data_IF_812506975130
#
_entry.id   IF_812506975130
#
_cell.length_a   1.000
_cell.length_b   1.000
_cell.length_c   1.000
_cell.angle_alpha   90.00
_cell.angle_beta   90.00
_cell.angle_gamma   90.00
#
_symmetry.space_group_name_H-M   'P 1'
#
loop_
_entity.id
_entity.type
_entity.pdbx_description
1 polymer ?
#
# COMPACT_ATOMS: atom_id res chain seq x y z
N UNK A 1 51.03 32.52 -0.59
CA UNK A 1 50.43 31.41 -0.16
C UNK A 1 49.78 31.24 -1.07
N UNK A 2 49.58 29.91 -1.67
CA UNK A 2 48.66 29.47 -2.58
C UNK A 2 47.64 28.69 -2.38
N UNK A 3 46.76 29.05 -2.08
CA UNK A 3 45.00 28.51 -1.36
C UNK A 3 44.85 27.30 -2.87
N UNK A 4 45.33 26.11 -2.39
CA UNK A 4 44.77 24.58 -2.84
C UNK A 4 42.99 25.25 -3.73
N UNK A 5 42.81 24.49 -4.46
CA UNK A 5 41.66 24.11 -4.80
C UNK A 5 40.62 23.44 -4.00
N UNK A 6 39.35 23.67 -3.21
CA UNK A 6 39.12 22.41 -2.95
C UNK A 6 37.57 21.72 -3.56
N UNK A 7 38.19 20.70 -3.59
CA UNK A 7 37.47 19.72 -4.57
C UNK A 7 35.47 19.81 -4.11
N UNK A 8 34.87 19.97 -4.63
CA UNK A 8 33.61 20.17 -4.43
C UNK A 8 33.12 18.54 -3.72
N UNK A 9 32.15 18.77 -2.74
CA UNK A 9 31.78 17.43 -1.57
C UNK A 9 31.30 16.34 -2.58
N UNK A 10 31.59 15.30 -2.94
CA UNK A 10 31.31 14.16 -3.72
C UNK A 10 29.82 14.67 -3.46
N UNK A 11 28.83 14.18 -4.67
CA UNK A 11 27.39 13.78 -4.57
C UNK A 11 27.29 12.38 -4.22
N UNK A 12 26.98 12.49 -2.90
CA UNK A 12 26.53 11.31 -2.55
C UNK A 12 25.68 10.51 -3.32
N UNK A 13 25.84 9.16 -3.80
CA UNK A 13 25.32 8.58 -4.68
C UNK A 13 24.06 8.20 -4.14
N UNK A 14 22.51 8.45 -4.61
CA UNK A 14 21.13 8.14 -4.03
C UNK A 14 21.04 6.33 -4.66
N UNK A 15 21.28 5.65 -3.03
CA UNK A 15 21.26 4.15 -3.78
C UNK A 15 19.60 3.71 -4.08
N UNK A 16 19.42 4.08 -5.44
CA UNK A 16 18.00 3.93 -5.66
C UNK A 16 17.47 1.87 -5.68
N UNK A 17 18.60 0.99 -5.12
CA UNK A 17 18.33 -0.12 -4.89
C UNK A 17 17.04 -0.58 -3.30
N UNK A 18 16.18 -1.54 -3.38
CA UNK A 18 15.46 -1.41 -2.38
C UNK A 18 16.76 -2.47 -1.06
N UNK A 19 16.48 -1.39 0.24
CA UNK A 19 17.20 -1.65 1.49
C UNK A 19 16.43 -3.00 1.87
N UNK A 20 16.61 -3.04 3.52
CA UNK A 20 15.95 -4.78 3.85
C UNK A 20 14.70 -3.96 4.64
N UNK A 21 14.60 -2.78 4.97
CA UNK A 21 13.27 -2.34 5.47
C UNK A 21 12.08 -2.91 3.95
N UNK A 22 12.25 -2.14 2.85
CA UNK A 22 11.64 -2.40 1.64
C UNK A 22 11.48 -4.15 1.47
N UNK A 23 12.37 -5.02 1.11
CA UNK A 23 12.35 -6.10 1.57
C UNK A 23 11.90 -7.09 2.15
N UNK A 24 11.77 -6.48 3.36
CA UNK A 24 10.49 -7.08 4.70
C UNK A 24 9.27 -6.74 4.63
N UNK A 25 9.39 -5.32 4.05
CA UNK A 25 7.62 -4.92 3.54
C UNK A 25 7.04 -5.46 2.74
N UNK A 26 7.70 -5.83 1.52
CA UNK A 26 7.13 -6.46 0.59
C UNK A 26 6.88 -7.92 0.77
N UNK A 27 7.59 -8.57 1.38
CA UNK A 27 7.50 -10.01 2.24
C UNK A 27 6.16 -10.29 3.01
N UNK A 28 6.13 -9.04 3.80
CA UNK A 28 4.66 -8.72 4.86
C UNK A 28 3.91 -8.67 3.81
N UNK A 29 3.41 -8.16 2.98
CA UNK A 29 2.64 -8.01 1.78
C UNK A 29 2.08 -9.19 1.15
N UNK A 30 3.19 -9.66 0.51
CA UNK A 30 2.52 -11.32 0.38
C UNK A 30 1.77 -12.12 0.97
N UNK A 31 2.89 -11.83 2.47
CA UNK A 31 2.14 -13.11 3.32
C UNK A 31 0.62 -12.56 3.59
N UNK A 32 0.17 -11.05 3.83
CA UNK A 32 -1.01 -10.81 3.86
C UNK A 32 -1.99 -11.53 3.21
N UNK A 33 -1.44 -11.03 1.27
CA UNK A 33 -1.88 -11.10 0.34
C UNK A 33 -2.38 -12.93 0.29
N UNK A 34 -1.65 -13.46 0.86
CA UNK A 34 -1.87 -14.85 1.06
C UNK A 34 -3.11 -15.31 2.16
N UNK A 35 -3.21 -14.55 3.05
CA UNK A 35 -3.97 -15.03 4.15
C UNK A 35 -5.54 -14.60 3.18
N UNK A 36 -5.69 -13.00 2.99
CA UNK A 36 -6.85 -12.61 2.16
C UNK A 36 -7.41 -13.90 0.96
N UNK A 37 -6.32 -14.01 0.24
CA UNK A 37 -6.07 -15.08 -0.79
C UNK A 37 -7.59 -16.42 -0.40
N UNK A 38 -6.61 -17.16 0.78
CA UNK A 38 -7.35 -18.48 1.23
C UNK A 38 -8.52 -17.89 1.91
N UNK A 39 -8.10 -16.87 2.75
CA UNK A 39 -9.59 -16.36 3.37
C UNK A 39 -10.78 -16.46 2.46
N UNK A 40 -10.76 -15.48 1.37
CA UNK A 40 -11.56 -15.54 -0.03
C UNK A 40 -12.22 -17.00 -0.48
N UNK A 41 -11.02 -18.22 -0.94
CA UNK A 41 -11.43 -19.10 -1.43
C UNK A 41 -11.82 -19.89 -0.34
N UNK A 42 -11.66 -20.10 1.39
CA UNK A 42 -12.69 -20.77 2.23
C UNK A 42 -14.07 -20.22 2.45
N UNK A 43 -14.07 -18.93 1.98
CA UNK A 43 -15.71 -18.18 1.81
C UNK A 43 -16.16 -18.38 0.47
N UNK A 44 -16.27 -19.51 -0.60
CA UNK A 44 -16.28 -19.03 -2.01
C UNK A 44 -17.89 -19.36 -1.56
N UNK A 45 -18.48 -20.12 -0.82
CA UNK A 45 -20.17 -20.61 -0.45
C UNK A 45 -20.91 -18.97 -0.32
N UNK A 46 -20.50 -17.97 0.32
CA UNK A 46 -20.42 -17.02 0.42
C UNK A 46 -20.51 -15.76 -0.46
N UNK A 47 -20.16 -15.97 -1.51
CA UNK A 47 -19.50 -14.55 -2.70
C UNK A 47 -21.28 -14.73 -3.07
N UNK A 48 -22.14 -14.86 -3.31
CA UNK A 48 -23.09 -14.54 -3.75
C UNK A 48 -24.08 -13.78 -2.78
N UNK A 49 -23.63 -13.40 -1.48
CA UNK A 49 -24.48 -12.65 -0.25
C UNK A 49 -23.45 -11.24 -0.47
N UNK A 50 -22.54 -11.29 -1.32
CA UNK A 50 -21.15 -10.04 -0.75
C UNK A 50 -21.94 -8.92 -1.77
N UNK A 51 -22.13 -7.48 -1.31
CA UNK A 51 -22.69 -6.58 -2.26
C UNK A 51 -21.05 -6.15 -2.89
N UNK A 52 -21.65 -5.58 -3.93
CA UNK A 52 -20.77 -5.46 -5.45
C UNK A 52 -19.75 -4.13 -4.74
N UNK A 53 -20.02 -3.61 -4.03
CA UNK A 53 -18.81 -2.46 -3.60
C UNK A 53 -17.89 -3.19 -2.63
N UNK A 54 -18.23 -4.27 -2.16
CA UNK A 54 -16.87 -5.04 -1.18
C UNK A 54 -16.40 -6.05 -2.35
N UNK A 55 -16.74 -6.60 -3.19
CA UNK A 55 -16.48 -6.71 -4.26
C UNK A 55 -14.90 -5.86 -5.00
N UNK A 56 -15.31 -4.78 -4.85
CA UNK A 56 -14.53 -3.59 -6.09
C UNK A 56 -13.15 -3.32 -4.67
N UNK A 57 -13.52 -2.91 -3.60
CA UNK A 57 -12.89 -3.10 -2.47
C UNK A 57 -11.69 -4.42 -2.35
N UNK A 58 -12.17 -5.33 -2.24
CA UNK A 58 -11.56 -6.91 -2.51
C UNK A 58 -10.55 -6.81 -3.74
N UNK A 59 -10.94 -6.36 -4.53
CA UNK A 59 -10.30 -6.42 -5.73
C UNK A 59 -9.16 -5.71 -5.93
N UNK A 60 -9.65 -3.91 -5.42
CA UNK A 60 -8.60 -2.88 -5.69
C UNK A 60 -7.48 -3.25 -4.07
N UNK A 61 -7.65 -3.88 -3.12
CA UNK A 61 -6.88 -3.93 -2.18
C UNK A 61 -5.90 -5.42 -2.61
N UNK A 62 -6.27 -6.55 -3.50
CA UNK A 62 -5.90 -7.29 -3.66
C UNK A 62 -4.75 -6.57 -5.34
N UNK A 63 -5.27 -6.19 -5.71
CA UNK A 63 -4.13 -5.08 -6.78
C UNK A 63 -2.99 -4.49 -6.02
N UNK A 64 -3.46 -4.38 -5.18
CA UNK A 64 -2.49 -2.97 -4.37
C UNK A 64 -1.27 -4.26 -3.39
N UNK A 65 -2.06 -4.97 -2.85
CA UNK A 65 -0.83 -5.82 -2.30
C UNK A 65 -0.31 -6.46 -3.00
N UNK A 66 -0.79 -7.32 -4.33
CA UNK A 66 0.17 -7.64 -5.08
C UNK A 66 1.21 -6.75 -6.20
N UNK A 67 1.12 -5.61 -6.30
CA UNK A 67 1.76 -4.61 -6.72
C UNK A 67 2.61 -4.05 -5.72
N UNK A 68 2.53 -4.14 -4.45
CA UNK A 68 2.94 -3.67 -3.43
C UNK A 68 4.78 -4.42 -3.61
N UNK A 69 4.74 -5.99 -3.43
CA UNK A 69 6.18 -6.36 -3.82
C UNK A 69 7.23 -5.73 -4.70
N UNK A 70 6.37 -6.04 -6.03
CA UNK A 70 7.01 -5.54 -7.56
C UNK A 70 7.45 -4.21 -7.20
N UNK A 71 6.56 -3.42 -7.00
CA UNK A 71 7.03 -2.27 -6.92
C UNK A 71 8.45 -1.45 -5.14
N UNK A 72 8.34 -2.72 -4.86
CA UNK A 72 9.43 -2.49 -3.81
C UNK A 72 11.20 -3.38 -3.78
N UNK A 73 10.71 -4.13 -5.08
CA UNK A 73 11.47 -5.19 -4.80
C UNK A 73 12.36 -4.47 -6.29
N UNK A 74 11.55 -3.81 -7.20
CA UNK A 74 12.77 -3.07 -8.17
C UNK A 74 13.43 -1.75 -8.15
N UNK A 75 14.16 -1.94 -9.09
CA UNK A 75 14.88 -0.73 -8.60
C UNK A 75 14.48 0.38 -9.25
N UNK A 76 14.36 1.90 -8.26
CA UNK A 76 13.47 3.00 -8.89
C UNK A 76 13.71 3.90 -10.30
N UNK A 77 13.25 4.83 -10.92
CA UNK A 77 13.53 5.11 -11.79
C UNK A 77 13.16 4.77 -12.91
N UNK A 78 12.96 3.71 -13.12
CA UNK A 78 12.72 2.98 -14.83
C UNK A 78 11.59 2.97 -15.48
N UNK A 79 10.73 3.42 -15.95
CA UNK A 79 9.64 3.19 -16.83
C UNK A 79 8.50 2.06 -16.14
N UNK A 80 8.76 0.94 -15.94
CA UNK A 80 8.27 -0.32 -15.53
C UNK A 80 8.32 0.38 -14.21
N UNK A 81 8.72 0.60 -13.22
CA UNK A 81 8.53 1.32 -11.95
C UNK A 81 7.73 2.43 -12.30
N UNK A 82 8.02 3.65 -12.76
CA UNK A 82 6.68 4.59 -12.75
C UNK A 82 5.34 4.12 -13.48
N UNK A 83 5.17 2.88 -14.41
CA UNK A 83 3.67 2.95 -14.84
C UNK A 83 3.22 2.03 -13.75
N UNK A 84 4.01 0.72 -13.01
CA UNK A 84 3.16 0.07 -11.96
C UNK A 84 3.11 0.82 -10.53
N UNK A 85 3.99 2.37 -10.61
CA UNK A 85 3.44 2.77 -8.98
C UNK A 85 2.53 3.61 -9.32
N UNK A 86 2.25 4.51 -10.57
CA UNK A 86 0.80 4.92 -11.02
C UNK A 86 -0.68 4.31 -10.60
N UNK A 87 -0.33 2.47 -11.45
CA UNK A 87 -1.41 1.68 -11.01
C UNK A 87 -1.50 1.35 -9.76
N UNK A 88 -0.62 1.28 -8.84
CA UNK A 88 -0.60 1.09 -7.41
C UNK A 88 -1.24 2.25 -6.78
N UNK A 89 -0.99 3.75 -6.99
CA UNK A 89 -1.46 4.91 -6.47
C UNK A 89 -2.87 4.39 -6.66
N UNK A 90 -3.62 4.07 -8.08
CA UNK A 90 -4.74 4.13 -8.45
C UNK A 90 -5.64 3.17 -7.54
N UNK A 91 -4.89 1.79 -7.55
CA UNK A 91 -5.42 0.77 -6.70
C UNK A 91 -5.86 1.33 -5.28
N UNK A 92 -4.93 1.51 -4.98
CA UNK A 92 -4.80 2.22 -3.41
C UNK A 92 -5.75 3.26 -2.91
N UNK A 93 -5.98 4.05 -3.83
CA UNK A 93 -6.90 5.46 -4.13
C UNK A 93 -8.21 5.17 -4.00
N UNK A 94 -8.18 4.04 -4.90
CA UNK A 94 -9.78 3.67 -5.48
C UNK A 94 -10.21 2.53 -3.95
N UNK A 95 -9.26 1.95 -3.67
CA UNK A 95 -9.30 1.37 -1.74
C UNK A 95 -9.89 2.24 -0.93
N UNK A 96 -8.96 3.16 -0.95
CA UNK A 96 -9.33 4.04 0.18
C UNK A 96 -11.05 4.88 -0.15
N UNK A 97 -11.24 5.43 -1.62
CA UNK A 97 -12.64 5.80 -1.61
C UNK A 97 -13.54 4.82 -1.77
N UNK A 98 -13.59 3.64 -2.00
CA UNK A 98 -14.94 3.07 -1.69
C UNK A 98 -15.19 2.32 -0.05
N UNK A 99 -13.64 2.47 0.50
CA UNK A 99 -13.63 2.14 2.05
C UNK A 99 -14.78 2.78 2.87
N UNK A 100 -15.12 4.22 1.66
CA UNK A 100 -16.47 5.02 2.51
C UNK A 100 -17.39 4.32 2.56
N UNK A 101 -17.83 3.40 1.48
CA UNK A 101 -19.60 2.97 0.68
C UNK A 101 -19.45 1.76 2.24
N UNK A 102 -18.27 1.46 2.60
CA UNK A 102 -18.53 0.22 3.40
C UNK A 102 -18.56 0.56 4.90
N UNK A 103 -19.75 0.69 4.97
CA UNK A 103 -20.03 0.77 6.66
C UNK A 103 -20.42 -0.22 7.61
N UNK A 104 -20.23 0.62 8.61
CA UNK A 104 -20.16 -0.44 10.00
C UNK A 104 -22.03 -0.96 10.28
N UNK A 105 -22.05 -1.90 11.10
CA UNK A 105 -23.78 -2.25 11.08
C UNK A 105 -24.34 -0.58 12.12
N UNK A 106 -23.52 -0.27 12.45
CA UNK A 106 -23.81 0.85 13.52
C UNK A 106 -24.11 2.31 12.51
N UNK A 107 -23.90 2.16 10.93
CA UNK A 107 -23.92 3.52 10.04
C UNK A 107 -22.91 4.49 10.63
N UNK A 108 -21.76 4.30 11.42
CA UNK A 108 -20.85 5.39 12.08
C UNK A 108 -19.51 4.72 11.15
N UNK A 109 -18.97 6.32 11.00
CA UNK A 109 -17.55 6.87 10.84
C UNK A 109 -16.73 5.86 11.63
N UNK A 110 -15.93 4.34 11.21
CA UNK A 110 -14.85 3.78 12.21
C UNK A 110 -13.47 4.69 12.28
N UNK A 111 -12.53 4.17 12.85
CA UNK A 111 -10.96 4.53 12.66
C UNK A 111 -10.68 3.81 11.29
N UNK A 112 -10.59 3.10 10.83
CA UNK A 112 -10.67 2.64 9.55
C UNK A 112 -10.90 4.40 8.68
N UNK A 113 -12.15 4.82 8.19
CA UNK A 113 -12.09 5.48 7.38
C UNK A 113 -11.17 6.62 7.77
N UNK A 114 -10.61 7.28 9.29
CA UNK A 114 -9.65 8.18 9.41
C UNK A 114 -8.42 7.33 8.37
N UNK A 115 -7.70 6.34 8.33
CA UNK A 115 -6.89 5.78 7.93
C UNK A 115 -6.91 6.10 6.29
N UNK A 116 -8.35 6.27 5.70
CA UNK A 116 -8.81 6.31 4.55
C UNK A 116 -8.48 7.54 3.62
N UNK A 117 -8.91 8.58 4.60
CA UNK A 117 -8.53 9.77 4.27
C UNK A 117 -6.92 10.21 4.62
N UNK A 118 -6.18 9.98 5.70
CA UNK A 118 -4.81 9.88 5.39
C UNK A 118 -3.98 9.31 4.49
N UNK A 119 -5.12 8.40 3.68
CA UNK A 119 -4.19 7.51 2.58
C UNK A 119 -4.57 8.78 1.40
N UNK A 120 -5.45 8.82 1.28
CA UNK A 120 -6.34 9.63 0.04
C UNK A 120 -5.49 11.01 -0.30
N UNK A 121 -4.96 11.82 1.35
CA UNK A 121 -3.62 12.84 1.21
C UNK A 121 -2.57 12.76 1.32
N UNK A 122 -1.49 11.66 1.61
CA UNK A 122 -0.39 11.13 1.06
C UNK A 122 -0.14 10.68 -0.12
N UNK A 123 -1.19 10.17 -1.03
CA UNK A 123 -0.99 9.91 -2.26
C UNK A 123 -0.97 11.15 -3.34
N UNK A 124 -1.46 12.27 -2.90
CA UNK A 124 -1.19 13.45 -4.13
C UNK A 124 0.44 13.56 -3.47
N UNK A 125 0.54 14.07 -2.05
CA UNK A 125 2.19 14.31 -1.90
C UNK A 125 3.03 12.99 -2.16
N UNK A 126 2.79 11.74 -2.47
CA UNK A 126 3.71 11.04 -2.83
C UNK A 126 4.28 11.14 -4.35
N UNK A 127 2.68 11.25 -5.19
CA UNK A 127 2.79 11.62 -6.73
C UNK A 127 4.27 12.68 -7.03
N UNK A 128 3.52 13.98 -6.15
CA UNK A 128 4.69 14.98 -6.03
C UNK A 128 6.12 14.75 -6.11
N UNK A 129 6.61 14.25 -4.80
CA UNK A 129 7.91 14.04 -4.77
C UNK A 129 8.37 13.04 -5.52
N UNK A 130 8.03 12.16 -6.03
CA UNK A 130 8.20 11.00 -7.25
C UNK A 130 8.39 12.27 -8.11
N UNK A 131 7.74 12.75 -8.65
CA UNK A 131 8.07 13.99 -9.71
C UNK A 131 8.98 15.11 -9.54
N UNK A 132 9.08 15.75 -8.78
CA UNK A 132 10.55 16.39 -8.30
C UNK A 132 11.35 15.74 -7.71
N UNK A 133 11.28 14.20 -8.09
CA UNK A 133 12.86 13.52 -7.46
C UNK A 133 13.35 13.90 -6.21
N UNK A 134 12.38 13.91 -5.16
CA UNK A 134 12.75 14.11 -3.77
C UNK A 134 12.47 12.22 -3.27
N UNK A 135 13.90 11.69 -3.39
CA UNK A 135 14.06 9.83 -3.09
C UNK A 135 14.11 9.52 -1.62
N UNK A 136 14.06 10.59 -0.86
CA UNK A 136 13.91 10.49 0.67
C UNK A 136 12.71 10.76 1.18
N UNK A 137 12.11 11.55 0.74
CA UNK A 137 10.30 11.32 1.14
C UNK A 137 9.62 11.07 0.42
N UNK A 138 9.74 10.63 -0.69
CA UNK A 138 9.02 9.48 -1.54
C UNK A 138 9.30 8.25 -0.66
N UNK A 139 10.13 7.25 -0.95
CA UNK A 139 10.51 6.87 0.53
C UNK A 139 9.60 6.51 1.43
N UNK A 140 10.17 7.78 2.35
CA UNK A 140 9.34 7.35 3.74
C UNK A 140 7.93 7.49 3.82
N UNK A 141 6.76 8.51 2.39
CA UNK A 141 5.65 8.11 2.36
C UNK A 141 5.39 6.44 1.26
N UNK A 142 5.82 5.92 0.46
CA UNK A 142 5.69 4.45 0.45
C UNK A 142 5.97 3.77 1.83
N UNK A 143 6.55 3.88 2.83
CA UNK A 143 6.84 3.13 3.64
C UNK A 143 5.58 3.12 4.31
N UNK A 144 5.37 4.82 5.29
CA UNK A 144 3.86 5.21 5.34
C UNK A 144 2.68 4.58 5.02
N UNK A 145 2.56 4.84 3.92
CA UNK A 145 1.37 4.26 3.65
C UNK A 145 1.28 2.50 3.12
N UNK A 146 2.37 2.03 3.02
CA UNK A 146 2.73 0.16 2.86
C UNK A 146 2.39 -0.17 4.65
N UNK A 147 2.93 0.61 5.70
CA UNK A 147 2.80 0.33 7.08
C UNK A 147 1.00 0.15 7.20
N UNK A 148 0.65 1.39 7.34
CA UNK A 148 -0.42 2.12 7.77
C UNK A 148 -1.87 1.34 6.79
N UNK A 149 -1.87 1.66 5.79
CA UNK A 149 -3.03 1.52 4.83
C UNK A 149 -3.21 0.16 4.50
N UNK A 150 -1.98 -0.61 3.97
CA UNK A 150 -1.95 -1.88 3.52
C UNK A 150 -1.71 -2.59 4.65
N UNK A 151 -0.79 -2.62 5.46
CA UNK A 151 -0.30 -3.84 6.55
C UNK A 151 -1.58 -3.58 7.65
N UNK A 152 -1.26 -2.55 8.36
CA UNK A 152 -2.53 -2.15 9.72
C UNK A 152 -3.89 -2.36 9.33
N UNK A 153 -4.19 -1.94 8.33
CA UNK A 153 -5.64 -1.90 7.94
C UNK A 153 -5.89 -3.72 7.58
N UNK A 154 -5.47 -4.13 6.99
CA UNK A 154 -5.48 -5.24 6.25
C UNK A 154 -5.30 -6.16 6.93
N UNK A 155 -4.59 -5.96 8.59
CA UNK A 155 -4.00 -6.70 9.55
C UNK A 155 -5.89 -6.84 10.17
N UNK A 156 -6.20 -5.64 10.60
CA UNK A 156 -7.56 -5.83 10.98
C UNK A 156 -8.44 -5.96 10.34
N UNK A 157 -8.61 -6.26 9.42
CA UNK A 157 -9.88 -7.11 8.54
C UNK A 157 -10.00 -8.52 8.92
N UNK A 158 -8.81 -9.19 9.68
CA UNK A 158 -8.84 -10.86 10.33
C UNK A 158 -9.92 -10.85 11.99
N UNK A 159 -9.12 -9.84 12.82
CA UNK A 159 -9.73 -9.99 14.56
C UNK A 159 -10.77 -9.44 14.22
N UNK A 160 -11.31 -9.72 15.33
CA UNK A 160 -12.87 -9.06 15.42
C UNK A 160 -14.04 -9.31 14.90
N UNK A 161 -14.33 -10.57 14.87
CA UNK A 161 -15.66 -10.92 14.14
C UNK A 161 -15.72 -10.32 12.72
N UNK A 162 -14.67 -10.00 11.89
CA UNK A 162 -14.81 -9.73 11.01
C UNK A 162 -14.89 -10.52 10.03
N UNK A 163 -15.34 -10.14 8.47
CA UNK A 163 -15.83 -11.22 7.44
C UNK A 163 -14.34 -12.25 7.20
N UNK A 164 -13.75 -11.68 6.81
CA UNK A 164 -12.43 -12.40 6.45
C UNK A 164 -11.79 -13.57 7.36
N UNK A 165 -11.87 -13.17 8.66
CA UNK A 165 -11.54 -13.55 9.42
C UNK A 165 -12.40 -14.89 10.02
N UNK A 166 -13.70 -14.80 10.15
CA UNK A 166 -14.64 -15.74 10.10
C UNK A 166 -13.69 -16.83 8.66
N UNK A 167 -14.02 -16.24 7.96
CA UNK A 167 -13.80 -17.37 6.41
C UNK A 167 -12.47 -18.24 6.78
N UNK A 168 -11.53 -17.14 7.28
CA UNK A 168 -10.11 -18.07 7.45
C UNK A 168 -9.91 -19.05 8.67
N UNK A 169 -11.00 -18.88 9.77
CA UNK A 169 -10.73 -19.79 10.94
C UNK A 169 -11.36 -20.50 11.55
N UNK A 170 -12.78 -20.64 10.79
CA UNK A 170 -14.16 -21.20 11.14
C UNK A 170 -14.15 -22.64 9.42
#
# INVERSE_FOLDING_TARGET
>A
MATLPQHPPARQRIDLRPDRTERLLAGLAIVLLGFVLAALARGAADWGKLPGVLWLHLATMIATLGLTPAILWMPRGNRLHRGLGYAWVAALGLTAIDSFAIRTSSGALSAIHILSLVTLCALPALVITARRHDHVRHRRIVRGLVIGALLTAGFFTFPFDRMLGHWLFS
#
